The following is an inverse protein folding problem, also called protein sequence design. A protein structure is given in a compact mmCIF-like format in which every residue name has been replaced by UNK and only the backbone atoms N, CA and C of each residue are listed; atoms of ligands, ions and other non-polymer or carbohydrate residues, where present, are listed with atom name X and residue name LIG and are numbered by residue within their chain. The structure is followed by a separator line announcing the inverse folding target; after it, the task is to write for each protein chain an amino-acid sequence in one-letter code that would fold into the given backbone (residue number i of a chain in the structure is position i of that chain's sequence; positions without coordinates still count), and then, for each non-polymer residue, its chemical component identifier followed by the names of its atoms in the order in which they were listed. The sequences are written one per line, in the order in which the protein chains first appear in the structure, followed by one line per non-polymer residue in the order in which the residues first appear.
data_IF_790010214033
#
_entry.id   IF_790010214033
#
_cell.length_a   1.000
_cell.length_b   1.000
_cell.length_c   1.000
_cell.angle_alpha   90.00
_cell.angle_beta   90.00
_cell.angle_gamma   90.00
#
_symmetry.space_group_name_H-M   'P 1'
#
loop_
_entity.id
_entity.type
_entity.pdbx_description
1 polymer ?
#
# COMPACT_ATOMS: atom_id res chain seq x y z
N UNK A 1 22.41 -9.55 8.32
CA UNK A 1 22.52 -8.38 7.35
C UNK A 1 22.23 -8.50 6.18
N UNK A 2 21.54 -7.60 6.15
CA UNK A 2 20.38 -7.22 4.66
C UNK A 2 21.46 -6.69 3.92
N UNK A 3 21.70 -7.29 2.77
CA UNK A 3 22.72 -6.57 1.62
C UNK A 3 21.50 -5.28 0.84
N UNK A 4 21.92 -4.48 0.65
CA UNK A 4 21.76 -2.92 0.22
C UNK A 4 20.90 -2.99 -0.95
N UNK A 5 21.45 -3.87 -1.89
CA UNK A 5 21.80 -3.89 -3.36
C UNK A 5 20.16 -4.66 -3.76
N UNK A 6 19.36 -5.34 -3.18
CA UNK A 6 18.12 -6.03 -3.69
C UNK A 6 17.02 -4.66 -3.90
N UNK A 7 17.03 -3.79 -2.54
CA UNK A 7 16.10 -2.55 -2.67
C UNK A 7 15.86 -2.10 -4.01
N UNK A 8 17.26 -1.01 -4.14
CA UNK A 8 17.52 -0.93 -5.32
C UNK A 8 16.85 -1.17 -6.98
N UNK A 9 17.01 -2.20 -7.13
CA UNK A 9 16.45 -3.06 -8.15
C UNK A 9 15.01 -3.17 -8.23
N UNK A 10 14.64 -3.52 -7.14
CA UNK A 10 13.20 -3.27 -7.12
C UNK A 10 12.53 -2.01 -7.58
N UNK A 11 13.12 -1.07 -6.70
CA UNK A 11 12.19 0.10 -6.66
C UNK A 11 12.33 0.69 -8.05
N UNK A 12 13.33 0.13 -8.61
CA UNK A 12 13.68 0.62 -10.32
C UNK A 12 12.71 -0.11 -11.24
N UNK A 13 12.82 -1.31 -11.14
CA UNK A 13 10.88 -2.43 -12.02
C UNK A 13 9.63 -1.74 -11.11
N UNK A 14 9.62 -1.55 -10.24
CA UNK A 14 8.37 -0.94 -9.39
C UNK A 14 8.16 0.23 -10.09
N UNK A 15 8.94 1.29 -10.06
CA UNK A 15 8.80 2.83 -10.92
C UNK A 15 8.80 2.21 -12.27
N UNK A 16 9.47 1.27 -13.31
CA UNK A 16 8.74 1.16 -14.58
C UNK A 16 7.45 0.77 -14.64
N UNK A 17 6.85 -0.50 -13.91
CA UNK A 17 5.84 -0.67 -13.71
C UNK A 17 4.87 -0.03 -13.35
N UNK A 18 4.94 1.11 -12.23
CA UNK A 18 4.04 2.35 -12.02
C UNK A 18 3.86 3.11 -13.47
N UNK A 19 4.54 3.29 -13.94
CA UNK A 19 4.80 4.60 -15.44
C UNK A 19 4.20 4.16 -16.19
N UNK A 20 4.23 2.53 -16.53
CA UNK A 20 3.40 1.50 -17.69
C UNK A 20 2.10 1.73 -17.07
N UNK A 21 2.05 1.27 -16.18
CA UNK A 21 0.22 1.37 -15.43
C UNK A 21 -0.53 2.63 -15.29
N UNK A 22 0.06 3.70 -15.13
CA UNK A 22 -0.56 4.54 -15.18
C UNK A 22 -1.00 5.58 -16.84
N UNK A 23 0.13 5.00 -17.52
CA UNK A 23 0.01 5.32 -18.98
C UNK A 23 -1.28 4.12 -19.51
N UNK A 24 -1.82 3.14 -18.98
CA UNK A 24 -2.57 2.23 -19.74
C UNK A 24 -4.01 2.40 -18.92
N UNK A 25 -3.79 2.33 -17.68
CA UNK A 25 -4.91 2.38 -16.82
C UNK A 25 -5.80 4.05 -17.22
N UNK A 26 -4.79 4.60 -16.34
CA UNK A 26 -5.18 6.29 -16.31
C UNK A 26 -4.57 7.08 -17.69
N UNK A 27 -4.38 6.55 -19.12
CA UNK A 27 -4.09 7.44 -19.97
C UNK A 27 -3.15 9.13 -19.36
N UNK A 28 -2.47 8.58 -18.46
CA UNK A 28 -1.69 9.62 -18.06
C UNK A 28 0.15 9.45 -17.69
N UNK A 29 0.81 10.53 -18.88
CA UNK A 29 2.25 10.49 -18.50
C UNK A 29 3.13 10.96 -17.32
N UNK A 30 3.15 9.97 -16.99
CA UNK A 30 4.27 10.08 -15.43
C UNK A 30 5.68 10.79 -15.62
N UNK A 31 5.76 11.81 -15.06
CA UNK A 31 7.47 12.55 -15.50
C UNK A 31 7.82 11.99 -13.90
N UNK A 32 9.22 11.81 -14.04
CA UNK A 32 10.40 11.08 -13.55
C UNK A 32 10.20 11.79 -12.37
N UNK A 33 9.90 13.44 -11.65
CA UNK A 33 9.96 13.54 -10.45
C UNK A 33 8.40 13.17 -9.85
N UNK A 34 7.47 12.81 -10.21
CA UNK A 34 6.23 11.72 -9.94
C UNK A 34 6.63 10.42 -9.60
N UNK A 35 7.31 9.76 -10.30
CA UNK A 35 8.20 8.24 -9.58
C UNK A 35 8.68 9.07 -8.87
N UNK A 36 9.91 10.18 -8.80
CA UNK A 36 11.09 9.80 -7.59
C UNK A 36 9.99 10.27 -6.10
N UNK A 37 8.35 10.83 -6.13
CA UNK A 37 7.69 11.06 -4.56
C UNK A 37 7.42 9.80 -4.43
N UNK A 38 6.90 8.70 -5.69
CA UNK A 38 5.92 7.16 -5.08
C UNK A 38 7.28 6.37 -4.53
N UNK A 39 8.71 6.31 -4.69
CA UNK A 39 9.50 5.68 -4.64
C UNK A 39 10.53 6.54 -3.46
N UNK A 40 10.18 7.34 -2.84
CA UNK A 40 10.92 8.07 -1.92
C UNK A 40 10.27 7.56 -1.01
N UNK A 41 10.62 6.72 -0.13
CA UNK A 41 9.69 6.20 1.09
C UNK A 41 11.15 7.55 2.07
N UNK A 42 9.47 7.69 2.62
CA UNK A 42 10.55 8.74 3.84
C UNK A 42 10.36 8.32 5.16
N UNK A 43 11.79 8.60 5.53
CA UNK A 43 11.53 7.90 7.23
C UNK A 43 10.91 8.47 7.89
N UNK A 44 10.15 7.45 8.79
CA UNK A 44 8.82 7.65 9.32
C UNK A 44 7.36 7.81 8.91
N UNK A 45 7.47 7.48 7.48
CA UNK A 45 6.41 6.94 6.95
C UNK A 45 6.36 5.77 6.89
N UNK A 46 4.63 5.23 6.76
CA UNK A 46 4.32 3.52 6.47
C UNK A 46 3.46 4.18 5.14
N UNK A 47 3.55 2.95 4.39
CA UNK A 47 2.88 2.41 3.04
C UNK A 47 2.28 1.87 3.42
N UNK A 48 0.82 2.08 3.16
CA UNK A 48 -0.56 0.75 3.61
C UNK A 48 -1.02 0.25 1.78
N UNK A 49 -0.76 -0.83 1.20
CA UNK A 49 -1.35 -1.54 0.22
C UNK A 49 -2.26 -1.97 0.98
N UNK A 50 -3.96 -1.72 0.07
CA UNK A 50 -5.01 -2.30 0.58
C UNK A 50 -5.36 -3.10 -0.85
N UNK A 51 -6.30 -3.93 -0.47
CA UNK A 51 -6.97 -4.68 -1.68
C UNK A 51 -8.60 -5.65 -1.34
N UNK A 52 -9.18 -5.32 -2.21
CA UNK A 52 -10.51 -6.36 -1.85
C UNK A 52 -10.78 -7.64 -3.00
N UNK A 53 -11.19 -8.84 -2.12
CA UNK A 53 -11.53 -9.97 -2.85
C UNK A 53 -12.86 -10.50 -2.81
N UNK A 54 -13.53 -10.19 -3.81
CA UNK A 54 -14.86 -11.17 -4.30
C UNK A 54 -14.95 -12.52 -4.24
N UNK A 55 -15.74 -13.66 -3.64
CA UNK A 55 -15.87 -15.05 -3.41
C UNK A 55 -17.17 -15.21 -4.01
N UNK A 56 -17.44 -16.38 -4.37
CA UNK A 56 -18.47 -17.02 -5.32
C UNK A 56 -20.11 -16.72 -4.11
N UNK A 57 -19.19 -16.86 -2.87
CA UNK A 57 -20.98 -16.95 -1.75
C UNK A 57 -21.02 -15.41 -1.22
N UNK A 58 -20.91 -14.45 -2.20
CA UNK A 58 -21.59 -12.95 -1.96
C UNK A 58 -20.57 -12.28 -0.98
N UNK A 59 -18.97 -12.94 -0.38
CA UNK A 59 -18.69 -12.55 0.65
C UNK A 59 -17.31 -11.93 0.00
N UNK A 60 -16.87 -10.96 0.55
CA UNK A 60 -15.65 -10.08 0.48
C UNK A 60 -14.45 -9.78 1.22
N UNK A 61 -13.49 -9.98 0.62
CA UNK A 61 -12.21 -9.94 1.25
C UNK A 61 -11.23 -8.98 1.48
N UNK A 62 -11.06 -8.46 2.37
CA UNK A 62 -10.69 -6.97 2.85
C UNK A 62 -9.01 -7.00 3.41
N UNK A 63 -8.02 -6.71 2.39
CA UNK A 63 -6.76 -7.35 3.08
C UNK A 63 -6.04 -5.82 2.78
N UNK A 64 -4.83 -5.91 4.05
CA UNK A 64 -3.77 -4.64 3.55
C UNK A 64 -2.25 -5.24 3.81
N UNK A 65 -1.51 -4.86 3.51
CA UNK A 65 -0.58 -4.61 4.30
C UNK A 65 0.62 -3.54 4.46
N UNK A 66 1.00 -2.53 5.59
CA UNK A 66 1.93 -2.08 6.20
C UNK A 66 3.40 -2.18 5.28
N UNK A 67 3.92 -1.11 5.14
CA UNK A 67 5.63 -1.62 5.16
C UNK A 67 6.17 0.18 6.06
N UNK A 68 7.26 0.03 5.94
CA UNK A 68 8.63 1.21 6.62
C UNK A 68 8.82 1.27 5.29
N UNK A 69 9.61 2.44 5.65
CA UNK A 69 10.69 2.93 4.39
C UNK A 69 11.73 2.49 3.79
N UNK A 70 12.29 1.05 4.62
CA UNK A 70 13.69 0.16 4.03
C UNK A 70 12.37 -1.32 3.16
N UNK A 71 11.19 -1.11 3.44
CA UNK A 71 10.15 -2.42 2.42
C UNK A 71 9.50 -3.45 3.64
N UNK A 72 10.25 -3.10 5.06
CA UNK A 72 9.85 -4.46 6.23
C UNK A 72 8.47 -3.58 5.96
N UNK A 73 7.86 -5.54 6.44
CA UNK A 73 6.58 -5.74 7.01
C UNK A 73 6.63 -5.35 8.31
N UNK A 74 5.91 -4.20 8.45
CA UNK A 74 4.95 -3.69 9.84
C UNK A 74 3.79 -4.65 10.66
N UNK A 75 2.58 -4.73 9.54
CA UNK A 75 1.51 -5.50 10.21
C UNK A 75 0.94 -5.82 8.65
N UNK A 76 0.10 -6.97 8.73
CA UNK A 76 -0.99 -7.58 7.52
C UNK A 76 -2.30 -8.14 8.21
N UNK A 77 -3.25 -7.36 7.86
CA UNK A 77 -4.41 -7.50 7.72
C UNK A 77 -5.59 -8.65 7.00
N UNK A 78 -6.56 -9.38 7.41
CA UNK A 78 -7.32 -10.30 6.31
C UNK A 78 -8.73 -10.10 7.11
N UNK A 79 -9.76 -9.49 6.64
CA UNK A 79 -11.49 -9.72 7.38
C UNK A 79 -12.13 -9.94 5.76
N UNK A 80 -12.61 -11.39 6.45
CA UNK A 80 -13.86 -11.95 5.33
C UNK A 80 -14.95 -11.20 5.73
N UNK A 81 -15.74 -10.51 5.18
CA UNK A 81 -17.19 -9.78 5.52
C UNK A 81 -18.36 -10.16 4.28
N UNK A 82 -19.66 -9.79 4.89
CA UNK A 82 -20.31 -9.94 3.70
C UNK A 82 -20.60 -8.95 2.96
N UNK A 83 -20.32 -9.09 1.69
CA UNK A 83 -20.19 -8.18 0.36
C UNK A 83 -21.66 -7.94 -0.06
N UNK A 84 -21.62 -6.42 -0.68
CA UNK A 84 -23.23 -5.99 -1.23
C UNK A 84 -22.73 -6.34 -3.13
N UNK A 85 -21.72 -6.75 -3.42
CA UNK A 85 -21.49 -6.48 -4.76
C UNK A 85 -20.82 -5.41 -5.59
N UNK A 86 -20.72 -4.48 -4.91
CA UNK A 86 -19.45 -3.56 -5.64
C UNK A 86 -18.51 -3.13 -5.52
N UNK A 87 -17.64 -3.17 -6.30
CA UNK A 87 -16.09 -3.25 -6.06
C UNK A 87 -15.78 -2.04 -5.97
N UNK A 88 -16.21 -0.74 -6.23
CA UNK A 88 -15.72 0.22 -5.37
C UNK A 88 -15.68 0.48 -4.12
N UNK A 89 -17.06 0.55 -3.55
CA UNK A 89 -17.19 0.27 -2.22
C UNK A 89 -16.47 -0.94 -1.34
N UNK A 90 -16.15 -2.39 -1.59
CA UNK A 90 -15.47 -2.97 -1.23
C UNK A 90 -13.51 -2.82 -0.97
N UNK A 91 -13.10 -1.93 -2.09
CA UNK A 91 -11.94 -1.38 -2.14
C UNK A 91 -11.80 0.02 -1.31
N UNK A 92 -12.81 1.06 -1.11
CA UNK A 92 -12.74 1.69 -0.22
C UNK A 92 -12.54 1.30 1.28
N UNK A 93 -13.40 -0.03 1.03
CA UNK A 93 -13.55 -0.97 2.86
C UNK A 93 -12.11 -1.23 3.14
N UNK A 94 -11.47 -2.00 2.05
CA UNK A 94 -10.35 -2.29 1.75
C UNK A 94 -9.18 -2.00 2.84
N UNK A 95 -9.72 -0.11 1.99
CA UNK A 95 -8.40 0.80 2.18
C UNK A 95 -8.62 1.26 3.34
N UNK A 96 -9.83 1.44 3.94
CA UNK A 96 -10.78 2.06 5.60
C UNK A 96 -9.96 1.31 6.55
N UNK A 97 -10.84 -0.56 6.16
CA UNK A 97 -9.89 -1.29 7.03
C UNK A 97 -8.40 -1.43 7.42
N UNK A 98 -7.18 -1.39 6.33
CA UNK A 98 -5.88 -1.72 5.99
C UNK A 98 -5.46 -0.12 6.90
N UNK A 99 -5.91 1.00 6.81
CA UNK A 99 -5.77 2.38 7.75
C UNK A 99 -6.14 2.14 9.18
N UNK A 100 -7.32 1.64 9.89
CA UNK A 100 -7.72 1.61 10.84
C UNK A 100 -6.69 0.68 11.64
N UNK A 101 -6.34 -0.62 11.28
CA UNK A 101 -5.19 -1.79 11.86
C UNK A 101 -3.82 -1.16 12.05
N UNK A 102 -3.92 0.44 10.95
CA UNK A 102 -2.10 0.37 10.92
C UNK A 102 -1.85 1.81 12.00
N UNK A 103 -3.38 2.19 12.56
CA UNK A 103 -3.29 3.43 13.61
C UNK A 103 -3.61 2.32 14.98
N UNK A 104 -4.11 1.64 14.69
CA UNK A 104 -4.53 0.39 16.39
C UNK A 104 -2.90 -0.30 16.23
N UNK A 105 -1.78 -0.71 15.43
CA UNK A 105 -0.81 -1.12 15.78
C UNK A 105 0.37 0.26 16.04
N UNK A 106 0.16 1.45 16.20
CA UNK A 106 0.37 2.35 16.47
C UNK A 106 1.48 3.03 15.29
N UNK A 107 1.09 2.61 13.92
CA UNK A 107 1.65 2.93 13.11
C UNK A 107 1.12 4.15 12.48
N UNK A 108 1.39 5.07 13.19
CA UNK A 108 0.76 6.91 13.44
C UNK A 108 1.95 7.83 12.98
N UNK A 109 1.90 8.67 12.06
CA UNK A 109 2.67 9.43 11.84
C UNK A 109 3.31 10.71 12.85
N UNK A 110 2.51 10.23 13.95
CA UNK A 110 3.11 11.30 15.13
C UNK A 110 4.51 10.74 15.63
N UNK A 111 5.58 11.47 15.20
CA UNK A 111 6.97 11.66 15.89
C UNK A 111 6.40 11.96 17.25
N UNK A 112 7.04 10.77 17.85
CA UNK A 112 6.73 11.40 19.06
C UNK A 112 8.42 11.41 19.88
N UNK A 113 8.02 12.62 20.09
CA UNK A 113 9.60 13.51 20.65
C UNK A 113 9.30 13.38 21.85
N UNK A 114 10.37 12.45 22.17
CA UNK A 114 11.32 11.60 22.87
C UNK A 114 12.29 12.65 23.50
N UNK A 115 11.64 13.35 24.13
CA UNK A 115 12.53 14.55 25.35
C UNK A 115 13.47 13.74 26.35
#
# INVERSE_FOLDING_TARGET
MNQPGGTCFSLFLWGIWLRRNAWVFEKKNVLEIDLIKKVVNVVGCYKVNSDAAFFLDGYVGLGGVMRDHTGDVMATTNLKQKGNGNVDVAEALAARHAVSIALEAGLDTSWKLTA
#
